data_IF_334240072761
#
_entry.id   IF_334240072761
#
_cell.length_a   1.000
_cell.length_b   1.000
_cell.length_c   1.000
_cell.angle_alpha   90.00
_cell.angle_beta   90.00
_cell.angle_gamma   90.00
#
_symmetry.space_group_name_H-M   'P 1'
#
loop_
_entity.id
_entity.type
_entity.pdbx_description
1 polymer ?
2 polymer ?
3 water ?
#
# COMPACT_ATOMS: atom_id res chain seq x y z
N UNK A 1 -3.38 0.32 -20.79
CA UNK A 1 -2.40 0.48 -19.72
C UNK A 1 -2.86 0.08 -18.34
N UNK A 2 -2.26 0.70 -17.32
CA UNK A 2 -2.51 0.41 -15.93
C UNK A 2 -2.76 1.71 -15.17
N UNK A 3 -3.24 1.55 -13.95
CA UNK A 3 -3.38 2.63 -12.99
C UNK A 3 -2.45 2.40 -11.81
N UNK A 4 -1.46 3.27 -11.66
CA UNK A 4 -0.60 3.24 -10.50
C UNK A 4 -1.25 3.99 -9.35
N UNK A 5 -0.73 3.75 -8.14
CA UNK A 5 -1.19 4.43 -6.94
C UNK A 5 -0.01 5.17 -6.31
N UNK A 6 -0.30 6.30 -5.66
CA UNK A 6 0.74 7.10 -5.02
C UNK A 6 0.42 7.27 -3.55
N UNK A 7 1.45 7.16 -2.72
CA UNK A 7 1.32 7.39 -1.28
C UNK A 7 0.99 8.84 -1.00
N UNK A 8 -0.07 9.04 -0.18
CA UNK A 8 -0.47 10.37 0.25
C UNK A 8 0.27 10.81 1.51
N UNK A 9 0.73 9.82 2.32
CA UNK A 9 1.35 10.09 3.61
C UNK A 9 2.45 9.07 3.81
N UNK A 10 3.38 9.37 4.71
CA UNK A 10 4.38 8.39 5.11
C UNK A 10 3.70 7.28 5.95
N UNK A 11 4.29 6.09 5.92
CA UNK A 11 3.80 4.98 6.75
C UNK A 11 4.97 4.10 7.16
N UNK A 12 5.07 3.82 8.45
CA UNK A 12 6.08 2.92 9.02
C UNK A 12 5.38 1.60 9.40
N UNK A 13 5.70 0.53 8.67
CA UNK A 13 5.08 -0.75 8.88
C UNK A 13 5.47 -1.34 10.22
N UNK A 14 4.55 -2.14 10.77
CA UNK A 14 4.80 -2.84 12.02
C UNK A 14 5.16 -4.30 11.82
N UNK A 15 4.93 -4.82 10.62
CA UNK A 15 5.26 -6.17 10.23
C UNK A 15 5.89 -6.12 8.85
N UNK A 16 6.84 -7.02 8.58
CA UNK A 16 7.48 -7.07 7.27
C UNK A 16 6.54 -7.49 6.16
N UNK A 17 5.36 -8.02 6.50
CA UNK A 17 4.31 -8.29 5.51
C UNK A 17 3.82 -7.01 4.83
N UNK A 18 3.96 -5.88 5.51
CA UNK A 18 3.53 -4.58 5.05
C UNK A 18 4.73 -3.76 4.61
N UNK A 19 4.56 -2.95 3.56
CA UNK A 19 5.59 -2.03 3.14
C UNK A 19 5.62 -0.78 4.01
N UNK A 20 6.82 -0.29 4.28
CA UNK A 20 7.01 1.08 4.75
C UNK A 20 7.23 1.96 3.53
N UNK A 21 6.74 3.20 3.57
CA UNK A 21 6.82 4.05 2.40
C UNK A 21 6.74 5.50 2.81
N UNK A 22 7.03 6.37 1.86
CA UNK A 22 7.02 7.81 2.05
C UNK A 22 6.08 8.47 1.05
N UNK A 23 5.54 9.62 1.47
CA UNK A 23 4.66 10.39 0.60
C UNK A 23 5.29 10.57 -0.79
N UNK A 24 4.48 10.33 -1.82
CA UNK A 24 4.91 10.46 -3.19
C UNK A 24 5.41 9.19 -3.85
N UNK A 25 5.67 8.15 -3.06
CA UNK A 25 6.08 6.87 -3.59
C UNK A 25 4.96 6.27 -4.45
N UNK A 26 5.33 5.62 -5.56
CA UNK A 26 4.37 5.04 -6.47
C UNK A 26 4.42 3.51 -6.39
N UNK A 27 3.26 2.90 -6.61
CA UNK A 27 3.06 1.47 -6.50
C UNK A 27 2.30 0.92 -7.68
N UNK A 28 2.66 -0.30 -8.10
CA UNK A 28 1.82 -1.16 -8.92
C UNK A 28 1.03 -2.09 -8.02
N UNK A 29 -0.24 -2.26 -8.32
CA UNK A 29 -1.09 -3.15 -7.54
C UNK A 29 -0.92 -4.58 -8.02
N UNK A 30 -0.63 -5.48 -7.09
CA UNK A 30 -0.67 -6.91 -7.33
C UNK A 30 -2.06 -7.49 -7.10
N UNK A 31 -2.67 -7.18 -5.96
CA UNK A 31 -4.02 -7.61 -5.68
C UNK A 31 -4.72 -6.61 -4.79
N UNK A 32 -5.93 -6.19 -5.21
CA UNK A 32 -6.74 -5.24 -4.46
C UNK A 32 -8.15 -5.74 -4.20
N UNK A 33 -8.40 -7.01 -4.38
CA UNK A 33 -9.74 -7.53 -4.32
C UNK A 33 -10.04 -8.24 -3.01
N UNK A 34 -9.02 -8.55 -2.21
CA UNK A 34 -9.21 -9.39 -1.04
C UNK A 34 -9.57 -8.63 0.22
N UNK A 35 -9.33 -7.33 0.26
CA UNK A 35 -9.67 -6.54 1.42
C UNK A 35 -9.11 -5.13 1.31
N UNK A 36 -9.16 -4.44 2.45
CA UNK A 36 -8.79 -3.03 2.60
C UNK A 36 -7.27 -2.80 2.46
N UNK A 37 -6.46 -3.81 2.77
CA UNK A 37 -5.04 -3.77 2.53
C UNK A 37 -4.77 -4.44 1.20
N UNK A 38 -3.97 -3.79 0.37
CA UNK A 38 -3.71 -4.19 -1.00
C UNK A 38 -2.29 -4.69 -1.13
N UNK A 39 -2.10 -5.81 -1.81
CA UNK A 39 -0.76 -6.27 -2.10
C UNK A 39 -0.20 -5.46 -3.26
N UNK A 40 0.98 -4.88 -3.06
CA UNK A 40 1.50 -3.90 -4.00
C UNK A 40 3.00 -4.04 -4.13
N UNK A 41 3.53 -3.47 -5.22
CA UNK A 41 4.95 -3.46 -5.51
C UNK A 41 5.40 -2.00 -5.60
N UNK A 42 6.36 -1.63 -4.76
CA UNK A 42 6.89 -0.28 -4.79
C UNK A 42 7.87 -0.10 -5.95
N UNK A 43 7.65 0.95 -6.73
CA UNK A 43 8.58 1.32 -7.80
C UNK A 43 9.83 2.01 -7.27
N UNK A 44 9.87 2.34 -5.99
CA UNK A 44 11.06 2.93 -5.37
C UNK A 44 11.98 1.86 -4.77
N UNK A 45 11.44 0.94 -4.00
CA UNK A 45 12.26 -0.04 -3.33
C UNK A 45 12.29 -1.38 -4.04
N UNK A 46 11.36 -1.61 -4.97
CA UNK A 46 11.22 -2.90 -5.58
C UNK A 46 10.59 -3.96 -4.69
N UNK A 47 10.17 -3.59 -3.47
CA UNK A 47 9.61 -4.57 -2.55
C UNK A 47 8.14 -4.80 -2.86
N UNK A 48 7.66 -5.97 -2.48
CA UNK A 48 6.25 -6.33 -2.56
C UNK A 48 5.74 -6.55 -1.16
N UNK A 49 4.56 -6.02 -0.87
CA UNK A 49 3.96 -6.21 0.43
C UNK A 49 2.65 -5.48 0.47
N UNK A 50 1.96 -5.58 1.61
CA UNK A 50 0.68 -4.94 1.74
C UNK A 50 0.84 -3.45 2.03
N UNK A 51 -0.10 -2.67 1.50
CA UNK A 51 -0.23 -1.25 1.76
C UNK A 51 -1.66 -0.95 2.18
N UNK A 52 -1.86 0.02 3.08
CA UNK A 52 -3.22 0.35 3.51
C UNK A 52 -3.87 1.25 2.47
N UNK A 53 -5.05 0.84 1.98
CA UNK A 53 -5.65 1.54 0.85
C UNK A 53 -6.02 2.98 1.16
N UNK A 54 -6.21 3.33 2.44
CA UNK A 54 -6.53 4.70 2.80
C UNK A 54 -5.31 5.62 2.79
N UNK A 55 -4.11 5.10 2.53
CA UNK A 55 -2.90 5.89 2.45
C UNK A 55 -2.47 6.20 1.03
N UNK A 56 -3.23 5.77 0.01
CA UNK A 56 -2.86 5.94 -1.37
C UNK A 56 -4.04 6.48 -2.16
N UNK A 57 -3.73 6.96 -3.36
CA UNK A 57 -4.74 7.42 -4.31
C UNK A 57 -4.27 7.08 -5.71
N UNK A 58 -5.20 6.88 -6.64
CA UNK A 58 -4.79 6.54 -8.00
C UNK A 58 -4.17 7.75 -8.66
N UNK A 59 -3.22 7.49 -9.53
CA UNK A 59 -2.75 8.55 -10.42
C UNK A 59 -3.94 9.16 -11.14
N UNK A 60 -4.01 10.49 -11.15
CA UNK A 60 -5.10 11.17 -11.89
C UNK A 60 -4.70 12.53 -12.43
C UNK B 1 -8.30 -14.64 10.53
N UNK B 2 -8.51 -13.29 10.81
CA UNK B 2 -8.49 -12.33 9.72
C UNK B 2 -7.20 -12.41 8.92
N UNK B 3 -7.33 -12.45 7.60
CA UNK B 3 -6.18 -12.50 6.72
C UNK B 3 -5.53 -11.12 6.61
N UNK B 4 -4.34 -11.09 6.01
CA UNK B 4 -3.57 -9.85 5.96
C UNK B 4 -4.34 -8.75 5.23
N UNK B 5 -5.05 -9.12 4.17
CA UNK B 5 -5.79 -8.11 3.41
C UNK B 5 -6.89 -7.47 4.22
N UNK B 6 -7.40 -8.14 5.25
CA UNK B 6 -8.63 -7.75 5.93
C UNK B 6 -8.40 -7.19 7.32
N UNK B 7 -7.17 -6.92 7.69
CA UNK B 7 -6.86 -6.29 8.97
C UNK B 7 -7.43 -4.87 9.03
N UNK B 8 -7.63 -4.33 10.23
CA UNK B 8 -8.04 -2.93 10.33
C UNK B 8 -7.03 -2.00 9.67
N UNK B 9 -7.52 -0.92 9.04
CA UNK B 9 -6.63 0.07 8.46
C UNK B 9 -6.05 0.97 9.55
N UNK B 10 -4.85 1.52 9.33
CA UNK B 10 -4.35 2.52 10.27
C UNK B 10 -5.22 3.74 10.24
N UNK B 11 -5.28 4.49 11.33
CA UNK B 11 -5.94 5.79 11.26
C UNK B 11 -5.20 6.68 10.29
N UNK B 12 -5.95 7.62 9.71
CA UNK B 12 -5.28 8.67 8.96
C UNK B 12 -4.33 9.41 9.90
N UNK B 13 -3.23 9.96 9.37
CA UNK B 13 -2.27 10.66 10.25
C UNK B 13 -2.81 11.90 10.92
#
# INVERSE_FOLDING_TARGET
GVTLFVALYDYEARTEDDLSFHKGEKFQIVNNTEGDWWLAHSLTTGETGYIPSNYVAPVD
XVSLARRPLPPLP
#
